data_IF_503149297598
#
_entry.id   IF_503149297598
#
_cell.length_a   1.000
_cell.length_b   1.000
_cell.length_c   1.000
_cell.angle_alpha   90.00
_cell.angle_beta   90.00
_cell.angle_gamma   90.00
#
_symmetry.space_group_name_H-M   'P 1'
#
loop_
_entity.id
_entity.type
_entity.pdbx_description
1 polymer ?
#
# COMPACT_ATOMS: atom_id res chain seq x y z
N UNK A 1 14.40 -38.13 -39.50
CA UNK A 1 13.31 -37.71 -39.56
C UNK A 1 12.67 -37.97 -37.78
N UNK A 2 12.36 -37.04 -37.25
CA UNK A 2 12.13 -35.19 -37.19
C UNK A 2 10.82 -34.97 -36.47
N UNK A 3 10.88 -35.56 -35.37
CA UNK A 3 9.90 -35.63 -34.53
C UNK A 3 10.02 -35.33 -33.16
N UNK A 4 11.43 -34.28 -32.48
CA UNK A 4 10.99 -34.15 -31.16
C UNK A 4 11.16 -32.53 -31.06
N UNK A 5 11.19 -31.78 -31.63
CA UNK A 5 11.40 -30.38 -31.43
C UNK A 5 10.82 -29.26 -30.88
N UNK A 6 9.42 -29.68 -31.04
CA UNK A 6 7.94 -28.88 -31.42
C UNK A 6 7.73 -28.80 -29.98
N UNK A 7 7.41 -29.56 -28.99
CA UNK A 7 7.33 -29.81 -27.40
C UNK A 7 8.00 -29.11 -26.74
N UNK A 8 9.38 -28.70 -26.99
CA UNK A 8 10.37 -28.18 -25.97
C UNK A 8 9.97 -26.30 -25.96
N UNK A 9 9.73 -25.55 -27.63
CA UNK A 9 9.71 -24.65 -27.97
C UNK A 9 8.04 -24.22 -27.29
N UNK A 10 6.89 -24.97 -27.49
CA UNK A 10 6.15 -24.36 -26.82
C UNK A 10 5.46 -24.25 -25.53
N UNK A 11 6.43 -25.32 -24.44
CA UNK A 11 6.60 -25.13 -23.28
C UNK A 11 7.48 -23.56 -23.00
N UNK A 12 8.36 -23.56 -23.21
CA UNK A 12 9.64 -22.52 -22.98
C UNK A 12 8.97 -20.99 -23.59
N UNK A 13 7.75 -21.26 -24.57
CA UNK A 13 6.88 -19.79 -25.01
C UNK A 13 6.07 -19.75 -24.06
N UNK A 14 5.20 -20.61 -23.33
CA UNK A 14 4.31 -20.34 -22.23
C UNK A 14 4.95 -19.91 -20.58
N UNK A 15 6.32 -20.37 -20.99
CA UNK A 15 6.85 -20.02 -19.64
C UNK A 15 7.50 -18.56 -19.70
N UNK A 16 7.62 -17.95 -21.01
CA UNK A 16 7.93 -16.50 -21.01
C UNK A 16 7.02 -15.67 -20.77
N UNK A 17 5.81 -16.10 -21.30
CA UNK A 17 4.60 -15.04 -21.04
C UNK A 17 4.46 -15.05 -19.68
N UNK A 18 4.13 -16.30 -18.78
CA UNK A 18 4.07 -16.50 -17.16
C UNK A 18 4.88 -15.46 -16.44
N UNK A 19 5.94 -15.07 -16.84
CA UNK A 19 7.05 -14.42 -16.82
C UNK A 19 6.67 -13.07 -16.51
N UNK A 20 6.03 -12.48 -17.48
CA UNK A 20 5.91 -11.06 -17.90
C UNK A 20 4.51 -10.79 -16.90
N UNK A 21 4.23 -11.80 -16.28
CA UNK A 21 2.67 -11.19 -15.67
C UNK A 21 3.13 -11.69 -14.23
N UNK A 22 4.69 -11.48 -13.51
CA UNK A 22 4.68 -11.92 -12.15
C UNK A 22 6.02 -10.75 -11.66
N UNK A 23 6.40 -9.74 -13.32
CA UNK A 23 7.07 -8.61 -13.14
C UNK A 23 6.23 -7.20 -12.46
N UNK A 24 5.29 -7.51 -11.47
CA UNK A 24 5.10 -5.91 -11.06
C UNK A 24 5.25 -6.03 -9.09
N UNK A 25 6.45 -6.48 -9.19
CA UNK A 25 7.06 -6.25 -7.48
C UNK A 25 7.10 -4.72 -7.44
N UNK A 26 7.16 -3.62 -8.70
CA UNK A 26 7.01 -2.48 -7.64
C UNK A 26 5.66 -2.20 -7.13
N UNK A 27 6.14 -2.00 -5.57
CA UNK A 27 4.87 -1.63 -4.74
C UNK A 27 4.45 -0.06 -5.14
N UNK A 28 4.26 -0.05 -6.24
CA UNK A 28 3.15 0.83 -6.75
C UNK A 28 1.69 0.63 -5.68
N UNK A 29 1.42 0.76 -4.77
CA UNK A 29 0.20 1.27 -4.34
C UNK A 29 -0.54 2.20 -5.00
N UNK A 30 -1.46 2.07 -6.26
CA UNK A 30 -2.00 2.76 -6.74
C UNK A 30 -2.96 3.43 -5.83
N UNK A 31 -2.54 4.10 -4.85
CA UNK A 31 -3.39 5.16 -4.57
C UNK A 31 -4.04 6.04 -5.48
N UNK A 32 -5.03 5.38 -5.84
CA UNK A 32 -6.00 6.55 -6.44
C UNK A 32 -5.87 7.49 -5.94
N UNK A 33 -5.15 8.83 -6.82
CA UNK A 33 -5.51 10.13 -5.71
C UNK A 33 -7.03 10.24 -5.98
N UNK A 34 -8.05 9.90 -5.22
CA UNK A 34 -8.73 10.58 -4.90
C UNK A 34 -8.73 12.12 -4.70
N UNK A 35 -9.07 12.99 -5.69
CA UNK A 35 -8.87 14.93 -5.37
C UNK A 35 -10.24 14.28 -4.07
N UNK A 36 -9.59 14.24 -3.18
CA UNK A 36 -10.06 14.52 -1.91
C UNK A 36 -9.58 15.86 -1.67
N UNK A 37 -10.70 16.87 -1.79
CA UNK A 37 -11.46 18.39 -1.44
C UNK A 37 -10.87 17.59 0.34
N UNK A 38 -9.52 17.91 0.50
CA UNK A 38 -9.53 18.61 1.83
C UNK A 38 -10.32 19.65 2.82
N UNK A 39 -11.31 19.65 3.25
CA UNK A 39 -11.74 20.62 3.61
C UNK A 39 -11.54 21.88 4.03
N UNK A 40 -11.65 23.20 2.88
CA UNK A 40 -10.67 24.24 3.81
C UNK A 40 -10.37 24.53 5.01
N UNK A 41 -11.76 24.30 5.84
CA UNK A 41 -11.91 24.23 7.51
C UNK A 41 -11.29 22.68 7.74
N UNK A 42 -10.37 22.97 8.89
CA UNK A 42 -9.95 21.49 9.72
C UNK A 42 -11.20 21.97 10.77
N UNK A 43 -12.11 20.81 10.99
CA UNK A 43 -12.91 21.01 12.02
C UNK A 43 -12.26 21.27 13.27
N UNK A 44 -12.81 21.99 14.08
CA UNK A 44 -12.26 22.81 15.41
C UNK A 44 -12.01 22.01 16.39
N UNK A 45 -12.37 20.40 16.13
CA UNK A 45 -12.18 19.44 17.42
C UNK A 45 -11.76 18.58 16.59
N UNK A 46 -10.85 16.83 16.85
CA UNK A 46 -10.26 15.84 16.20
C UNK A 46 -11.20 14.84 16.15
N UNK A 47 -12.49 13.97 15.72
CA UNK A 47 -13.01 12.97 15.91
C UNK A 47 -12.39 11.52 15.82
N UNK A 48 -11.97 11.43 17.55
CA UNK A 48 -11.09 10.45 17.73
C UNK A 48 -12.03 8.74 17.40
N UNK A 49 -13.10 8.54 17.12
CA UNK A 49 -14.17 7.62 16.98
C UNK A 49 -14.02 7.32 15.43
N UNK A 50 -14.26 8.57 14.17
CA UNK A 50 -14.14 8.22 12.75
C UNK A 50 -12.93 7.80 12.14
N UNK A 51 -11.65 8.73 12.85
CA UNK A 51 -10.22 8.18 13.22
C UNK A 51 -9.81 6.72 13.38
N UNK A 52 -10.74 6.24 14.33
CA UNK A 52 -10.37 4.67 14.49
C UNK A 52 -10.99 3.96 13.86
N UNK A 53 -11.71 4.37 13.39
CA UNK A 53 -12.93 2.97 12.31
C UNK A 53 -12.23 3.04 10.96
N UNK A 54 -11.48 4.75 10.25
CA UNK A 54 -10.87 4.86 9.18
C UNK A 54 -9.48 3.81 9.26
N UNK A 55 -8.64 4.16 10.58
CA UNK A 55 -7.23 3.56 10.85
C UNK A 55 -7.61 2.14 10.80
N UNK A 56 -8.46 1.30 11.34
CA UNK A 56 -9.08 0.07 11.66
C UNK A 56 -9.47 -0.81 10.23
N UNK A 57 -10.00 0.02 9.17
CA UNK A 57 -9.72 -0.51 8.05
C UNK A 57 -9.00 -0.34 7.07
N UNK A 58 -7.99 0.38 7.05
CA UNK A 58 -6.95 0.62 6.25
C UNK A 58 -5.41 0.86 6.59
N UNK A 59 -5.54 1.16 8.11
CA UNK A 59 -4.06 1.14 8.20
C UNK A 59 -3.24 -0.52 9.37
N UNK A 60 -4.49 -0.90 10.06
CA UNK A 60 -4.31 -2.31 10.86
C UNK A 60 -3.90 -3.49 10.42
N UNK A 61 -4.33 -3.69 9.48
CA UNK A 61 -3.35 -4.84 8.52
C UNK A 61 -1.71 -4.78 8.99
N UNK A 62 -1.30 -3.63 8.59
CA UNK A 62 0.46 -3.62 8.03
C UNK A 62 0.90 -3.29 9.50
N UNK A 63 -0.11 -2.01 10.25
CA UNK A 63 0.78 -1.56 11.25
C UNK A 63 0.00 -1.87 12.43
N UNK A 64 -0.62 -2.90 12.69
CA UNK A 64 -0.93 -3.50 13.66
C UNK A 64 -2.77 -3.04 14.71
N UNK A 65 -3.20 -3.79 15.11
CA UNK A 65 -4.40 -2.93 15.70
C UNK A 65 -4.29 -1.21 16.71
N UNK A 66 -3.22 -1.40 17.03
CA UNK A 66 -2.73 -0.08 18.40
C UNK A 66 -1.76 0.37 17.59
N UNK A 67 -1.39 0.36 16.21
CA UNK A 67 -0.28 1.32 15.50
C UNK A 67 1.33 0.82 16.40
N UNK A 68 1.23 -0.63 16.83
CA UNK A 68 2.71 -0.38 17.20
C UNK A 68 3.48 -1.21 16.43
N UNK A 69 3.43 -1.50 14.97
CA UNK A 69 3.56 -2.10 13.89
C UNK A 69 3.58 -4.01 13.67
N UNK A 70 4.04 -4.11 12.77
CA UNK A 70 3.86 -5.48 12.62
C UNK A 70 4.89 -6.12 11.95
N UNK A 71 5.29 -7.86 11.29
CA UNK A 71 6.38 -7.99 10.49
C UNK A 71 6.20 -6.97 8.98
N UNK A 72 4.82 -6.78 8.95
CA UNK A 72 4.49 -6.01 7.52
C UNK A 72 4.36 -4.22 7.45
N UNK A 73 4.78 -3.92 8.85
CA UNK A 73 4.59 -2.08 8.67
C UNK A 73 5.07 -1.74 10.01
N UNK A 74 5.92 -0.67 9.91
CA UNK A 74 6.33 0.17 10.77
C UNK A 74 5.69 -0.08 12.00
N UNK A 75 5.80 0.79 13.30
CA UNK A 75 5.44 1.64 14.02
C UNK A 75 5.04 3.05 13.87
N UNK A 76 3.66 3.13 13.86
CA UNK A 76 2.86 4.60 13.78
C UNK A 76 2.98 5.63 15.55
N UNK A 77 3.44 4.55 16.13
CA UNK A 77 3.12 5.43 17.45
C UNK A 77 4.48 6.13 17.27
N UNK A 78 4.24 8.07 17.57
CA UNK A 78 5.49 8.56 18.19
C UNK A 78 6.29 9.02 16.35
N UNK A 79 5.60 8.81 15.91
CA UNK A 79 6.08 8.96 14.30
C UNK A 79 6.54 10.59 14.45
N UNK A 80 8.09 11.07 14.06
CA UNK A 80 7.78 12.36 14.07
C UNK A 80 7.42 12.78 12.84
N UNK A 81 7.24 12.30 11.67
CA UNK A 81 7.06 12.59 10.26
C UNK A 81 5.10 12.91 10.40
N UNK A 82 4.86 12.65 11.30
CA UNK A 82 3.26 12.68 11.23
C UNK A 82 3.02 14.22 12.29
N UNK A 83 4.52 14.55 12.63
CA UNK A 83 4.11 15.73 13.95
C UNK A 83 4.55 16.96 13.37
N UNK A 84 5.62 16.89 12.00
CA UNK A 84 6.34 17.80 11.59
C UNK A 84 5.21 18.91 10.46
N UNK A 85 4.10 18.21 9.92
CA UNK A 85 3.11 19.10 9.24
C UNK A 85 1.92 20.07 10.41
N UNK A 86 2.56 19.72 11.39
CA UNK A 86 1.56 20.55 12.79
C UNK A 86 2.35 21.68 13.13
N UNK A 87 3.89 22.09 13.03
CA UNK A 87 5.18 22.51 13.60
C UNK A 87 5.29 23.89 12.52
N UNK A 88 4.76 23.92 11.36
CA UNK A 88 5.41 25.07 10.27
C UNK A 88 3.55 25.56 10.84
N UNK A 89 2.90 25.62 11.58
CA UNK A 89 1.94 26.57 11.74
C UNK A 89 1.51 27.45 12.99
N UNK A 90 3.19 27.12 13.78
CA UNK A 90 3.24 28.15 15.05
C UNK A 90 4.03 29.35 14.54
#
# INVERSE_FOLDING_TARGET
MGKLSSFSLGFMLLCLTAAITCTDSTGTFSGSSLTAQVPAEVPAEANLSDGRDRYSLACASCHGPAGGGTALGNSLQGCESCRQSFDELQ
#
